data_IF_610503509671
#
_entry.id   IF_610503509671
#
_cell.length_a   1.000
_cell.length_b   1.000
_cell.length_c   1.000
_cell.angle_alpha   90.00
_cell.angle_beta   90.00
_cell.angle_gamma   90.00
#
_symmetry.space_group_name_H-M   'P 1'
#
loop_
_entity.id
_entity.type
_entity.pdbx_description
1 polymer ?
#
# COMPACT_ATOMS: atom_id res chain seq x y z
N UNK A 1 1.84 -62.52 13.33
CA UNK A 1 2.15 -62.36 12.30
C UNK A 1 1.01 -60.86 12.20
N UNK A 2 1.50 -59.72 12.44
CA UNK A 2 1.42 -58.17 12.68
C UNK A 2 2.36 -57.56 12.57
N UNK A 3 3.56 -58.01 13.36
CA UNK A 3 4.74 -57.06 14.17
C UNK A 3 5.63 -57.03 12.60
N UNK A 4 5.44 -57.49 11.98
CA UNK A 4 6.41 -57.64 10.67
C UNK A 4 6.00 -56.64 9.85
N UNK A 5 4.95 -55.66 10.03
CA UNK A 5 4.68 -55.08 8.81
C UNK A 5 4.99 -53.56 9.16
N UNK A 6 4.97 -53.46 10.36
CA UNK A 6 5.34 -52.20 11.46
C UNK A 6 6.75 -51.70 11.39
N UNK A 7 7.91 -53.34 11.40
CA UNK A 7 9.30 -52.95 10.82
C UNK A 7 9.70 -52.50 9.94
N UNK A 8 9.06 -52.23 8.87
CA UNK A 8 9.69 -51.50 7.74
C UNK A 8 9.28 -50.22 7.06
N UNK A 9 8.67 -49.56 8.36
CA UNK A 9 8.31 -48.36 8.39
C UNK A 9 9.10 -47.70 9.05
N UNK A 10 9.86 -47.88 10.16
CA UNK A 10 10.29 -47.80 10.73
C UNK A 10 11.89 -47.39 9.95
N UNK A 11 12.03 -48.17 8.98
CA UNK A 11 13.50 -48.21 8.20
C UNK A 11 13.48 -46.40 7.39
N UNK A 12 12.85 -46.12 7.07
CA UNK A 12 12.25 -45.24 6.13
C UNK A 12 12.49 -43.89 7.24
N UNK A 13 12.63 -43.73 8.21
CA UNK A 13 12.64 -42.46 9.54
C UNK A 13 14.43 -42.15 8.94
N UNK A 14 15.26 -42.33 8.78
CA UNK A 14 16.51 -42.17 9.51
C UNK A 14 17.18 -42.06 7.79
N UNK A 15 16.65 -40.62 6.94
CA UNK A 15 17.36 -40.00 6.10
C UNK A 15 17.24 -38.72 6.37
N UNK A 16 17.48 -38.16 7.16
CA UNK A 16 17.99 -36.89 7.64
C UNK A 16 19.21 -36.34 6.66
N UNK A 17 19.43 -36.32 5.62
CA UNK A 17 20.28 -35.73 4.88
C UNK A 17 20.71 -33.97 5.39
N UNK A 18 21.86 -34.02 6.58
CA UNK A 18 22.56 -33.05 7.04
C UNK A 18 23.03 -32.09 6.14
N UNK A 19 21.54 -30.62 5.47
CA UNK A 19 22.17 -29.41 4.90
C UNK A 19 23.00 -29.20 6.03
N UNK A 20 24.20 -28.79 5.42
CA UNK A 20 25.28 -27.90 6.03
C UNK A 20 25.10 -26.44 6.09
N UNK A 21 24.03 -26.32 7.59
CA UNK A 21 23.91 -24.73 7.59
C UNK A 21 25.12 -24.54 7.96
N UNK A 22 26.38 -23.63 6.95
CA UNK A 22 27.19 -22.13 7.24
C UNK A 22 26.26 -21.62 6.15
N UNK A 23 26.18 -20.82 6.39
CA UNK A 23 26.40 -18.94 6.11
C UNK A 23 25.87 -18.07 6.32
N UNK A 24 26.42 -17.67 7.64
CA UNK A 24 25.75 -16.85 8.38
C UNK A 24 26.00 -15.48 7.43
N UNK A 25 24.91 -14.91 7.29
CA UNK A 25 24.43 -13.69 7.79
C UNK A 25 23.23 -12.99 8.45
N UNK A 26 23.78 -12.98 9.68
CA UNK A 26 22.63 -12.38 10.47
C UNK A 26 21.69 -11.46 9.72
N UNK A 27 20.05 -11.87 9.71
CA UNK A 27 18.87 -10.83 9.56
C UNK A 27 19.14 -10.44 11.12
N UNK A 28 19.85 -10.09 11.42
CA UNK A 28 19.88 -8.85 12.77
C UNK A 28 18.61 -8.09 12.36
N UNK A 29 17.43 -8.11 13.51
CA UNK A 29 16.70 -7.33 14.21
C UNK A 29 16.74 -6.23 13.31
N UNK A 30 16.32 -5.90 11.71
CA UNK A 30 15.70 -4.54 11.34
C UNK A 30 14.12 -4.46 11.61
N UNK A 31 14.01 -4.60 13.53
CA UNK A 31 13.22 -3.85 13.87
C UNK A 31 13.60 -2.43 13.77
N UNK A 32 13.64 -1.85 12.23
CA UNK A 32 13.82 -0.43 12.18
C UNK A 32 12.61 0.25 12.79
N UNK A 33 13.30 0.92 13.91
CA UNK A 33 12.60 1.93 14.95
C UNK A 33 12.27 2.99 13.85
N UNK A 34 10.93 2.90 13.79
CA UNK A 34 10.54 3.92 13.19
C UNK A 34 9.17 4.03 14.32
N UNK A 35 9.64 4.57 15.25
CA UNK A 35 8.73 4.34 16.53
C UNK A 35 9.15 6.48 17.06
N UNK A 36 9.51 7.32 15.65
CA UNK A 36 10.47 8.46 15.98
C UNK A 36 9.21 9.32 15.75
N UNK A 37 8.41 9.47 14.93
CA UNK A 37 7.87 10.72 13.91
C UNK A 37 6.55 10.53 13.44
N UNK A 38 5.93 8.73 13.43
CA UNK A 38 4.69 8.31 13.12
C UNK A 38 3.33 9.08 14.22
N UNK A 39 3.83 8.55 15.32
CA UNK A 39 2.87 9.18 16.63
C UNK A 39 2.23 10.44 16.45
N UNK A 40 3.09 11.61 15.83
CA UNK A 40 3.28 12.66 15.85
C UNK A 40 1.98 13.46 14.83
N UNK A 41 1.98 12.01 13.94
CA UNK A 41 0.96 12.43 12.73
C UNK A 41 -0.64 12.27 12.77
N UNK A 42 -0.86 11.42 13.78
CA UNK A 42 -2.07 10.80 14.43
C UNK A 42 -3.13 12.24 14.98
N UNK A 43 -2.35 12.83 15.81
CA UNK A 43 -2.90 13.93 16.31
C UNK A 43 -3.46 15.20 15.52
N UNK A 44 -2.92 15.53 14.45
CA UNK A 44 -3.77 16.45 13.59
C UNK A 44 -4.82 16.50 13.23
N UNK A 45 -5.86 17.27 14.03
CA UNK A 45 -7.14 17.49 13.69
C UNK A 45 -6.71 18.37 12.69
N UNK A 46 -7.11 17.96 10.85
CA UNK A 46 -6.92 18.41 9.55
C UNK A 46 -8.50 18.25 9.28
N UNK A 47 -9.24 19.68 9.44
CA UNK A 47 -10.40 19.40 8.51
C UNK A 47 -10.43 19.28 6.95
N UNK A 48 -9.26 19.68 6.39
CA UNK A 48 -9.19 20.09 5.17
C UNK A 48 -8.39 19.00 4.36
N UNK A 49 -8.42 18.34 3.38
CA UNK A 49 -7.72 17.35 2.37
C UNK A 49 -6.23 18.63 1.90
N UNK A 50 -6.73 19.76 1.68
CA UNK A 50 -5.89 20.60 0.75
C UNK A 50 -4.96 21.59 1.74
N UNK A 51 -5.12 21.22 3.11
CA UNK A 51 -3.54 21.17 4.05
C UNK A 51 -2.70 20.17 4.37
N UNK A 52 -2.97 19.04 4.06
CA UNK A 52 -2.56 18.08 4.02
C UNK A 52 -1.54 16.94 2.97
N UNK A 53 -2.72 17.44 1.77
CA UNK A 53 -1.54 16.76 0.30
C UNK A 53 -0.95 18.13 -0.40
N UNK A 54 0.52 18.25 -0.27
CA UNK A 54 0.54 19.43 -0.86
C UNK A 54 1.67 19.19 -1.63
N UNK A 55 2.34 17.93 -1.55
CA UNK A 55 3.32 17.37 -2.72
C UNK A 55 3.14 17.94 -4.12
N UNK A 56 2.09 17.85 -4.62
CA UNK A 56 1.38 17.66 -6.03
C UNK A 56 1.67 19.42 -6.77
N UNK A 57 1.64 20.26 -4.85
CA UNK A 57 1.72 21.54 -5.48
C UNK A 57 2.64 22.33 -5.76
N UNK A 58 4.00 21.52 -4.53
CA UNK A 58 5.54 21.91 -4.51
C UNK A 58 6.32 21.77 -5.91
N UNK A 59 7.21 22.53 -6.33
CA UNK A 59 7.73 23.17 -7.53
C UNK A 59 8.89 22.30 -7.90
N UNK A 60 9.43 21.36 -6.92
CA UNK A 60 10.16 19.53 -6.98
C UNK A 60 9.21 18.85 -7.71
N UNK A 61 7.80 18.71 -7.37
CA UNK A 61 7.29 17.70 -7.97
C UNK A 61 6.92 17.99 -9.61
N UNK A 62 6.36 19.09 -10.10
CA UNK A 62 6.14 20.27 -11.47
C UNK A 62 7.07 19.85 -12.15
N UNK A 63 8.42 19.96 -11.37
CA UNK A 63 9.64 20.39 -12.61
C UNK A 63 9.84 18.74 -12.70
N UNK A 64 9.99 17.63 -11.73
CA UNK A 64 10.20 16.82 -11.96
C UNK A 64 9.26 15.83 -12.76
N UNK A 65 8.39 16.02 -12.71
CA UNK A 65 7.08 15.48 -13.70
C UNK A 65 7.24 16.05 -14.97
N UNK A 66 7.35 16.97 -15.52
CA UNK A 66 7.81 17.85 -16.49
C UNK A 66 8.86 17.38 -17.35
N UNK A 67 10.37 16.96 -16.78
CA UNK A 67 11.21 16.02 -17.12
C UNK A 67 11.20 14.85 -17.70
N UNK A 68 10.57 13.79 -17.19
CA UNK A 68 9.83 12.95 -17.14
C UNK A 68 9.01 12.61 -18.69
N UNK A 69 8.09 13.31 -18.45
CA UNK A 69 7.33 13.70 -19.93
C UNK A 69 8.31 13.97 -21.23
N UNK A 70 8.82 15.24 -20.81
CA UNK A 70 10.01 15.42 -22.03
C UNK A 70 11.11 14.34 -22.37
N UNK A 71 11.46 13.70 -21.51
CA UNK A 71 12.21 11.92 -21.79
C UNK A 71 11.31 11.15 -22.63
N UNK A 72 10.50 11.16 -21.71
CA UNK A 72 9.51 10.22 -22.65
C UNK A 72 9.13 10.56 -23.86
N UNK A 73 8.68 11.66 -24.28
CA UNK A 73 8.79 12.09 -25.61
C UNK A 73 9.96 12.18 -26.83
N UNK A 74 10.96 12.48 -25.91
CA UNK A 74 12.30 12.26 -27.03
C UNK A 74 12.56 11.03 -27.59
N UNK A 75 12.39 9.42 -26.47
CA UNK A 75 12.73 8.71 -26.73
C UNK A 75 14.10 8.33 -26.49
N UNK A 76 15.06 7.27 -25.76
CA UNK A 76 15.98 7.13 -25.30
C UNK A 76 16.66 6.81 -26.12
N UNK A 77 17.50 8.00 -27.31
CA UNK A 77 18.93 7.70 -27.97
C UNK A 77 19.93 7.42 -26.98
N UNK A 78 20.09 6.74 -26.05
CA UNK A 78 21.67 6.70 -25.56
C UNK A 78 22.60 5.91 -26.26
N UNK A 79 23.33 6.45 -26.69
CA UNK A 79 24.79 5.68 -27.21
C UNK A 79 25.54 5.66 -26.11
N UNK A 80 25.37 4.00 -24.78
CA UNK A 80 26.37 3.72 -23.93
C UNK A 80 27.41 3.45 -24.04
N UNK A 81 28.87 4.14 -24.72
CA UNK A 81 29.54 3.49 -25.32
C UNK A 81 31.12 4.60 -24.59
N UNK A 82 31.35 4.27 -23.71
CA UNK A 82 32.73 5.20 -23.28
C UNK A 82 32.17 6.37 -22.29
N UNK A 83 31.24 6.52 -21.76
CA UNK A 83 30.56 7.84 -21.09
C UNK A 83 30.37 7.52 -19.37
N UNK A 84 30.58 7.79 -17.96
CA UNK A 84 30.80 7.55 -16.87
C UNK A 84 29.09 7.88 -16.79
N UNK A 85 28.51 6.47 -15.95
CA UNK A 85 26.88 6.24 -15.96
C UNK A 85 26.62 7.55 -15.00
N UNK A 86 26.96 8.01 -13.82
CA UNK A 86 26.81 8.97 -13.17
C UNK A 86 26.45 10.58 -13.71
N UNK A 87 27.34 11.17 -15.02
CA UNK A 87 27.34 11.89 -16.00
C UNK A 87 25.89 11.96 -16.81
N UNK A 88 25.30 11.18 -16.74
CA UNK A 88 24.06 10.69 -17.95
C UNK A 88 22.68 11.19 -17.01
N UNK A 89 22.28 12.36 -17.82
CA UNK A 89 21.37 13.06 -17.41
C UNK A 89 20.20 12.67 -17.04
N UNK A 90 19.64 11.30 -17.54
CA UNK A 90 18.97 10.44 -17.64
C UNK A 90 18.86 9.81 -16.51
N UNK A 91 19.87 9.36 -15.56
CA UNK A 91 20.22 8.89 -14.18
C UNK A 91 19.90 9.58 -13.58
N UNK A 92 20.52 11.10 -13.66
CA UNK A 92 20.36 12.29 -12.86
C UNK A 92 18.92 12.13 -12.30
N UNK A 93 18.03 12.55 -13.11
CA UNK A 93 16.81 12.14 -13.59
C UNK A 93 15.79 10.79 -12.52
N UNK A 94 16.46 9.31 -12.83
CA UNK A 94 15.63 8.50 -12.32
C UNK A 94 16.20 8.91 -10.87
N UNK A 95 16.94 9.01 -9.99
CA UNK A 95 17.48 9.17 -8.74
C UNK A 95 16.27 10.28 -8.37
N UNK A 96 16.20 11.39 -9.07
CA UNK A 96 14.96 12.60 -8.44
C UNK A 96 13.60 11.88 -8.29
N UNK A 97 13.34 11.06 -9.53
CA UNK A 97 11.88 10.25 -9.36
C UNK A 97 11.82 9.20 -8.43
N UNK A 98 13.02 9.08 -8.18
CA UNK A 98 12.73 7.62 -7.05
C UNK A 98 12.94 8.53 -5.59
N UNK A 99 13.89 9.60 -5.33
CA UNK A 99 13.02 10.64 -4.62
C UNK A 99 11.85 11.20 -4.56
N UNK A 100 10.98 11.79 -5.39
CA UNK A 100 9.42 11.64 -5.22
C UNK A 100 8.73 10.51 -5.03
N UNK A 101 9.38 9.44 -5.52
CA UNK A 101 8.21 8.47 -5.52
C UNK A 101 8.12 8.12 -3.43
N UNK A 102 9.07 8.11 -2.58
CA UNK A 102 9.22 8.10 -1.35
C UNK A 102 8.23 9.17 -0.97
N UNK A 103 8.14 10.26 -1.29
CA UNK A 103 7.73 11.82 -0.85
C UNK A 103 5.88 11.05 -1.31
N UNK A 104 5.46 10.62 -2.77
CA UNK A 104 4.48 10.07 -3.01
C UNK A 104 3.67 9.07 -1.76
N UNK A 105 4.57 8.07 -1.65
CA UNK A 105 4.09 6.93 -0.71
C UNK A 105 4.10 7.35 0.80
N UNK A 106 4.70 8.82 0.89
CA UNK A 106 4.36 9.41 2.24
C UNK A 106 2.65 9.97 2.38
N UNK A 107 2.48 10.54 1.16
CA UNK A 107 1.27 11.31 0.75
C UNK A 107 0.16 10.56 0.87
N UNK A 108 0.36 9.09 0.13
CA UNK A 108 -0.85 7.97 0.52
C UNK A 108 -0.96 7.87 1.70
N UNK A 109 0.26 7.76 2.33
CA UNK A 109 -0.38 7.31 3.87
C UNK A 109 -1.23 8.44 4.63
N UNK A 110 -0.94 9.54 4.42
CA UNK A 110 -1.57 10.99 4.99
C UNK A 110 -2.73 10.63 4.54
N UNK A 111 -3.15 10.82 2.90
CA UNK A 111 -4.85 10.56 2.66
C UNK A 111 -5.34 9.61 2.96
N UNK A 112 -4.90 8.46 2.71
CA UNK A 112 -5.26 7.14 3.44
C UNK A 112 -5.61 7.42 5.02
N UNK A 113 -5.11 8.20 5.90
CA UNK A 113 -5.73 8.32 6.90
C UNK A 113 -6.45 9.49 7.15
N UNK A 114 -6.57 10.13 6.60
CA UNK A 114 -7.51 11.71 6.38
C UNK A 114 -8.85 10.57 5.90
N UNK A 115 -9.20 10.10 5.12
CA UNK A 115 -10.10 9.05 4.58
C UNK A 115 -10.68 8.01 5.39
N UNK A 116 -9.86 7.71 6.38
CA UNK A 116 -10.11 6.14 7.71
C UNK A 116 -10.53 7.22 8.25
N UNK A 117 -10.23 8.19 8.97
CA UNK A 117 -10.61 9.36 10.06
C UNK A 117 -11.91 9.77 9.99
N UNK A 118 -12.33 10.00 8.69
CA UNK A 118 -13.56 10.36 8.58
C UNK A 118 -14.29 9.53 8.30
N UNK A 119 -14.20 8.46 7.51
CA UNK A 119 -15.23 7.24 7.36
C UNK A 119 -15.46 6.10 8.33
N UNK A 120 -14.56 5.84 9.02
CA UNK A 120 -14.63 5.36 10.41
C UNK A 120 -16.25 5.26 11.20
N UNK A 121 -16.81 6.61 11.16
CA UNK A 121 -17.84 6.93 11.53
C UNK A 121 -18.98 6.61 11.33
N UNK A 122 -18.94 5.97 9.57
CA UNK A 122 -19.93 5.37 8.97
C UNK A 122 -19.71 4.01 9.09
N UNK A 123 -18.29 2.88 8.37
CA UNK A 123 -17.95 2.03 8.49
C UNK A 123 -16.92 1.93 9.11
N UNK A 124 -16.50 1.59 10.41
CA UNK A 124 -15.47 1.35 10.69
C UNK A 124 -14.35 -0.12 10.50
N UNK A 125 -15.23 -1.39 10.25
CA UNK A 125 -14.85 -2.15 10.10
C UNK A 125 -14.31 -2.22 8.78
N UNK A 126 -14.42 -1.18 7.88
CA UNK A 126 -13.68 -1.32 6.61
C UNK A 126 -12.06 -1.43 6.42
N UNK A 127 -11.85 -0.43 7.13
CA UNK A 127 -9.73 -0.68 7.25
C UNK A 127 -9.34 -1.86 7.50
N UNK A 128 -10.17 -2.84 8.42
CA UNK A 128 -9.63 -4.18 8.71
C UNK A 128 -9.85 -5.24 7.94
N UNK A 129 -10.78 -4.68 6.70
CA UNK A 129 -11.48 -5.90 5.30
C UNK A 129 -10.13 -5.01 4.53
N UNK A 130 -9.75 -4.00 4.21
CA UNK A 130 -9.24 -3.30 2.96
C UNK A 130 -8.18 -2.65 3.33
N UNK A 131 -6.74 -3.46 3.42
CA UNK A 131 -5.09 -3.03 3.90
C UNK A 131 -4.59 -1.93 2.97
N UNK A 132 -5.25 -2.26 1.36
CA UNK A 132 -4.16 -1.41 0.42
C UNK A 132 -4.89 -0.20 0.51
N UNK A 133 -3.96 0.92 0.54
CA UNK A 133 -4.63 2.57 0.22
C UNK A 133 -5.70 3.17 -0.34
N UNK A 134 -5.28 2.35 -1.39
CA UNK A 134 -5.56 3.32 -2.90
C UNK A 134 -7.01 1.91 -2.94
N UNK A 135 -7.22 1.23 -2.72
CA UNK A 135 -8.22 0.33 -2.80
C UNK A 135 -9.24 0.22 -1.77
N UNK A 136 -8.95 1.07 -0.36
CA UNK A 136 -9.74 1.51 0.30
C UNK A 136 -10.29 2.98 -0.24
N UNK A 137 -9.70 4.07 -0.28
CA UNK A 137 -10.22 5.03 -1.15
C UNK A 137 -10.59 4.78 -2.03
N UNK A 138 -10.80 3.75 -3.18
CA UNK A 138 -11.32 3.47 -4.29
C UNK A 138 -13.15 2.58 -3.79
N UNK A 139 -12.68 2.16 -3.22
CA UNK A 139 -14.12 1.18 -1.92
C UNK A 139 -14.68 2.17 -1.48
N UNK A 140 -14.30 3.04 -0.78
CA UNK A 140 -15.29 4.17 0.22
C UNK A 140 -15.27 5.16 -0.74
N UNK A 141 -15.12 6.00 -1.97
CA UNK A 141 -15.71 6.20 -2.56
C UNK A 141 -16.78 5.99 -3.83
N UNK A 142 -16.87 4.58 -3.99
CA UNK A 142 -17.76 3.58 -4.49
C UNK A 142 -18.90 3.41 -3.85
N UNK A 143 -18.51 2.92 -2.56
CA UNK A 143 -19.94 2.62 -1.17
C UNK A 143 -20.63 4.04 -0.88
N UNK A 144 -19.90 5.02 -0.31
CA UNK A 144 -20.17 6.86 -0.30
C UNK A 144 -20.96 6.38 0.48
N UNK A 145 -21.87 6.71 0.82
CA UNK A 145 -23.39 7.04 1.76
C UNK A 145 -24.63 5.49 1.80
N UNK A 146 -24.07 4.77 0.81
CA UNK A 146 -24.75 3.75 0.81
C UNK A 146 -25.04 2.65 1.78
N UNK A 147 -26.15 2.46 2.36
CA UNK A 147 -26.59 1.37 3.05
C UNK A 147 -26.23 -0.15 2.72
N UNK A 148 -27.05 0.08 1.51
CA UNK A 148 -27.49 -1.39 0.70
C UNK A 148 -26.57 -1.75 -0.03
N UNK A 149 -25.03 -2.01 0.09
CA UNK A 149 -24.30 -2.68 -0.46
C UNK A 149 -24.62 -3.88 -1.60
N UNK A 150 -25.51 -3.98 -1.89
CA UNK A 150 -25.96 -4.71 -2.79
C UNK A 150 -26.14 -3.77 -4.10
N UNK A 151 -26.53 -2.67 -4.13
CA UNK A 151 -26.59 -1.63 -4.96
C UNK A 151 -25.20 -1.43 -5.51
N UNK A 152 -23.91 -1.37 -4.98
CA UNK A 152 -22.77 -1.13 -4.88
C UNK A 152 -22.07 -1.92 -5.71
N UNK A 153 -21.77 -1.70 -6.68
CA UNK A 153 -20.99 -2.52 -8.07
C UNK A 153 -19.59 -2.71 -7.55
N UNK A 154 -18.65 -3.43 -6.50
CA UNK A 154 -17.21 -3.21 -6.32
C UNK A 154 -16.95 -4.45 -7.12
N UNK A 155 -17.08 -4.84 -7.71
CA UNK A 155 -16.41 -5.68 -9.18
C UNK A 155 -15.20 -5.31 -9.76
N UNK A 156 -14.37 -5.95 -9.66
CA UNK A 156 -12.85 -5.35 -10.26
C UNK A 156 -12.05 -4.39 -9.61
N UNK A 157 -12.51 -3.67 -8.47
CA UNK A 157 -11.92 -3.11 -7.15
C UNK A 157 -11.34 -4.08 -6.06
N UNK A 158 -11.84 -5.38 -5.67
CA UNK A 158 -11.91 -6.32 -4.82
C UNK A 158 -12.12 -7.66 -5.06
N UNK A 159 -11.38 -8.39 -4.64
CA UNK A 159 -11.74 -9.96 -4.85
C UNK A 159 -13.14 -10.13 -4.85
N UNK A 160 -13.95 -11.14 -5.22
CA UNK A 160 -15.46 -11.43 -4.56
C UNK A 160 -15.97 -12.22 -3.36
N UNK A 161 -14.21 -12.73 -3.08
CA UNK A 161 -14.24 -13.07 -1.40
C UNK A 161 -14.47 -11.65 -0.86
N UNK A 162 -13.74 -10.93 -1.14
CA UNK A 162 -13.49 -9.75 0.14
C UNK A 162 -14.89 -9.12 0.05
N UNK A 163 -15.06 -8.92 -1.24
CA UNK A 163 -16.90 -7.93 -1.62
C UNK A 163 -17.99 -8.47 -0.41
N UNK A 164 -18.19 -10.15 -0.39
CA UNK A 164 -18.84 -11.40 0.74
C UNK A 164 -18.91 -10.02 1.94
N UNK A 165 -17.27 -10.24 2.13
CA UNK A 165 -17.17 -10.33 3.48
C UNK A 165 -17.61 -8.74 3.58
N UNK A 166 -16.84 -7.62 2.94
CA UNK A 166 -17.23 -6.65 2.88
C UNK A 166 -18.76 -6.28 3.77
N UNK A 167 -19.79 -6.54 2.34
CA UNK A 167 -21.12 -6.84 2.26
C UNK A 167 -22.11 -7.18 3.27
N UNK A 168 -21.69 -8.55 3.77
CA UNK A 168 -21.91 -8.95 5.26
C UNK A 168 -21.70 -8.43 6.39
N UNK A 169 -20.60 -7.54 6.81
CA UNK A 169 -20.00 -6.66 7.30
C UNK A 169 -20.96 -5.40 7.61
N UNK A 170 -21.09 -4.94 6.40
CA UNK A 170 -22.18 -3.71 6.43
C UNK A 170 -23.10 -3.96 6.86
N UNK A 171 -24.16 -4.83 6.57
CA UNK A 171 -25.57 -5.29 6.85
C UNK A 171 -25.65 -5.58 8.09
N UNK A 172 -24.15 -5.63 9.35
CA UNK A 172 -24.29 -5.43 10.50
C UNK A 172 -23.47 -4.30 11.15
N UNK A 173 -22.91 -3.49 10.56
CA UNK A 173 -22.22 -1.84 10.90
C UNK A 173 -23.27 -1.32 11.54
N UNK A 174 -22.39 -0.55 12.83
CA UNK A 174 -23.07 0.24 13.64
C UNK A 174 -23.14 1.46 13.31
N UNK A 175 -21.76 1.81 12.85
CA UNK A 175 -22.07 3.12 11.89
C UNK A 175 -23.18 4.23 10.96
N UNK A 176 -23.16 5.60 10.95
CA UNK A 176 -23.97 6.16 10.67
C UNK A 176 -23.38 7.21 9.21
N UNK A 177 -24.54 7.44 8.05
CA UNK A 177 -24.43 8.03 7.75
C UNK A 177 -23.70 9.46 7.87
N UNK A 178 -23.00 9.32 6.55
CA UNK A 178 -22.06 11.34 6.82
C UNK A 178 -22.85 12.20 6.88
N UNK A 179 -22.38 13.19 6.81
CA UNK A 179 -22.92 14.17 6.48
C UNK A 179 -22.47 14.41 4.86
N UNK A 180 -23.16 15.63 3.87
CA UNK A 180 -22.72 15.56 2.86
C UNK A 180 -21.84 16.50 2.37
N UNK A 181 -21.54 17.15 3.23
CA UNK A 181 -20.44 18.57 3.72
C UNK A 181 -19.21 17.26 3.98
N UNK A 182 -19.64 16.22 4.52
CA UNK A 182 -17.88 15.64 4.78
C UNK A 182 -17.91 14.58 3.51
N UNK A 183 -18.83 13.96 2.89
CA UNK A 183 -18.69 13.37 2.33
C UNK A 183 -17.85 14.06 0.72
N UNK A 184 -18.68 15.33 0.67
CA UNK A 184 -18.17 15.49 -0.88
C UNK A 184 -16.43 16.35 -0.31
N UNK A 185 -16.11 16.65 0.67
CA UNK A 185 -15.03 17.04 0.88
C UNK A 185 -13.45 16.04 0.71
#
# INVERSE_FOLDING_TARGET
>A
MADSFLADLDELSDNEAEIPEENNVGTADMEEDIDGDLADLESLDYDDLDSVSKLQKTHRYIDVMQKVEEALQKGSEVSIQGVDLEDVPEYQLIVECNALSVDIENEIVIIHNFIRDKYQLKFPELESLVNHPIDYARVVKKIGNEMDLTLVDLEGLLPSAIIMVVSVTASTTTGKPLPEEVLNN
#
